data_IF_028729242511
#
_entry.id   IF_028729242511
#
_cell.length_a   1.000
_cell.length_b   1.000
_cell.length_c   1.000
_cell.angle_alpha   90.00
_cell.angle_beta   90.00
_cell.angle_gamma   90.00
#
_symmetry.space_group_name_H-M   'P 1'
#
loop_
_entity.id
_entity.type
_entity.pdbx_description
1 polymer ?
#
# COMPACT_ATOMS: atom_id res chain seq x y z
N UNK A 1 -39.30 -11.34 7.28
CA UNK A 1 -38.97 -11.18 8.30
C UNK A 1 -37.59 -10.76 9.27
N UNK A 2 -36.93 -9.71 8.66
CA UNK A 2 -35.97 -8.73 9.28
C UNK A 2 -36.07 -8.26 10.78
N UNK A 3 -35.83 -8.88 11.74
CA UNK A 3 -35.67 -8.36 13.12
C UNK A 3 -34.86 -7.04 13.04
N UNK A 4 -35.03 -6.10 12.93
CA UNK A 4 -34.23 -4.90 13.37
C UNK A 4 -32.97 -5.22 14.38
N UNK A 5 -32.23 -5.20 13.93
CA UNK A 5 -30.79 -5.27 14.91
C UNK A 5 -30.60 -4.17 15.71
N UNK A 6 -30.86 -4.37 16.82
CA UNK A 6 -30.87 -2.99 18.29
C UNK A 6 -29.39 -1.86 17.41
N UNK A 7 -29.52 -0.98 17.09
CA UNK A 7 -28.49 0.05 16.58
C UNK A 7 -27.50 -0.10 17.45
N UNK A 8 -27.10 -0.33 18.74
CA UNK A 8 -25.68 -0.53 19.15
C UNK A 8 -25.53 -2.32 18.81
N UNK A 9 -26.09 -2.85 18.50
CA UNK A 9 -25.59 -4.67 17.97
C UNK A 9 -24.98 -4.43 16.50
N UNK A 10 -25.31 -3.27 15.61
CA UNK A 10 -25.26 -3.11 14.35
C UNK A 10 -23.69 -2.76 14.33
N UNK A 11 -23.19 -1.20 15.25
CA UNK A 11 -22.20 -1.08 15.43
C UNK A 11 -21.09 -1.91 16.01
N UNK A 12 -21.48 -3.00 16.91
CA UNK A 12 -20.55 -3.84 17.44
C UNK A 12 -20.52 -4.68 15.99
N UNK A 13 -21.43 -5.79 15.55
CA UNK A 13 -21.28 -6.09 14.43
C UNK A 13 -19.96 -5.61 13.62
N UNK A 14 -20.39 -4.27 13.48
CA UNK A 14 -19.67 -3.61 12.37
C UNK A 14 -18.15 -3.57 12.46
N UNK A 15 -18.28 -3.40 13.69
CA UNK A 15 -16.67 -3.03 14.71
C UNK A 15 -15.71 -4.60 14.24
N UNK A 16 -16.72 -5.92 14.75
CA UNK A 16 -16.22 -6.91 14.74
C UNK A 16 -15.86 -7.90 13.33
N UNK A 17 -16.50 -7.00 12.23
CA UNK A 17 -16.68 -7.82 11.07
C UNK A 17 -15.19 -7.17 10.40
N UNK A 18 -14.93 -5.72 10.36
CA UNK A 18 -14.21 -5.24 9.92
C UNK A 18 -12.44 -5.26 10.29
N UNK A 19 -12.66 -5.67 12.13
CA UNK A 19 -11.32 -6.25 12.31
C UNK A 19 -11.03 -7.67 11.88
N UNK A 20 -12.32 -8.63 11.75
CA UNK A 20 -12.03 -9.96 11.18
C UNK A 20 -11.77 -9.38 10.15
N UNK A 21 -11.97 -8.64 9.07
CA UNK A 21 -11.46 -8.47 7.71
C UNK A 21 -10.27 -8.28 7.48
N UNK A 22 -9.43 -7.19 8.45
CA UNK A 22 -7.97 -7.10 8.16
C UNK A 22 -7.34 -8.23 9.18
N UNK A 23 -7.57 -9.07 9.85
CA UNK A 23 -6.84 -10.48 10.44
C UNK A 23 -6.04 -11.50 9.42
N UNK A 24 -5.00 -10.85 9.06
CA UNK A 24 -4.14 -11.47 7.96
C UNK A 24 -2.94 -12.21 8.45
N UNK A 25 -3.59 -13.31 9.47
CA UNK A 25 -2.43 -14.47 9.70
C UNK A 25 -2.62 -15.43 8.71
N UNK A 26 -1.34 -15.84 7.99
CA UNK A 26 -1.36 -16.93 7.41
C UNK A 26 -1.58 -17.88 8.12
N UNK A 27 -2.51 -19.14 7.42
CA UNK A 27 -2.85 -20.37 7.85
C UNK A 27 -1.94 -21.27 6.92
N UNK A 28 -1.90 -22.36 6.87
CA UNK A 28 -1.16 -23.52 6.11
C UNK A 28 -1.93 -23.26 4.89
N UNK A 29 -1.53 -23.69 3.58
CA UNK A 29 -1.66 -23.67 2.31
C UNK A 29 -1.82 -22.18 2.01
N UNK A 30 -1.52 -21.13 2.20
CA UNK A 30 -1.51 -19.98 1.62
C UNK A 30 -2.72 -19.08 2.26
N UNK A 31 -3.81 -19.51 2.88
CA UNK A 31 -5.00 -19.21 3.10
C UNK A 31 -4.84 -17.97 4.19
N UNK A 32 -5.31 -16.81 4.34
CA UNK A 32 -5.46 -15.76 5.15
C UNK A 32 -6.94 -15.60 5.34
N UNK A 33 -7.88 -15.62 6.65
CA UNK A 33 -8.73 -16.05 7.18
C UNK A 33 -9.77 -14.32 7.29
N UNK A 34 -8.97 -13.04 6.88
CA UNK A 34 -9.21 -12.12 6.68
C UNK A 34 -9.69 -12.11 5.07
N UNK A 35 -9.15 -12.50 4.34
CA UNK A 35 -9.48 -12.57 2.89
C UNK A 35 -10.38 -13.51 2.94
N UNK A 36 -10.97 -14.81 3.14
CA UNK A 36 -11.90 -15.48 2.92
C UNK A 36 -12.60 -14.80 3.93
N UNK A 37 -13.21 -13.99 4.80
CA UNK A 37 -13.93 -13.11 5.66
C UNK A 37 -14.81 -12.20 4.53
N UNK A 38 -13.43 -11.55 4.48
CA UNK A 38 -13.80 -10.29 3.37
C UNK A 38 -15.21 -10.79 2.05
N UNK A 39 -14.59 -12.20 1.42
CA UNK A 39 -15.22 -12.57 0.61
C UNK A 39 -16.36 -12.99 0.76
N UNK A 40 -16.42 -13.56 1.49
CA UNK A 40 -17.94 -14.65 2.08
C UNK A 40 -18.77 -13.84 2.48
N UNK A 41 -18.57 -12.30 3.20
CA UNK A 41 -19.27 -11.63 3.08
C UNK A 41 -19.88 -10.08 2.28
N UNK A 42 -19.07 -10.61 1.19
CA UNK A 42 -19.18 -9.60 -0.16
C UNK A 42 -20.91 -9.66 -0.11
N UNK A 43 -21.92 -10.64 -0.30
CA UNK A 43 -23.17 -10.21 -0.43
C UNK A 43 -24.17 -9.09 0.30
N UNK A 44 -23.13 -9.02 2.07
CA UNK A 44 -23.96 -8.21 2.74
C UNK A 44 -23.59 -7.00 2.46
N UNK A 45 -21.86 -7.18 2.23
CA UNK A 45 -21.55 -5.49 2.35
C UNK A 45 -21.74 -4.82 1.30
N UNK A 46 -21.84 -6.01 -0.31
CA UNK A 46 -22.35 -5.04 -1.40
C UNK A 46 -23.43 -3.97 -1.68
N UNK A 47 -24.55 -4.27 -0.89
CA UNK A 47 -25.42 -2.87 -0.50
C UNK A 47 -24.74 -1.72 -0.19
N UNK A 48 -24.07 -1.57 0.43
CA UNK A 48 -23.21 -0.61 0.93
C UNK A 48 -22.53 0.67 0.12
N UNK A 49 -22.34 -0.45 -1.65
CA UNK A 49 -20.68 -0.11 -2.27
C UNK A 49 -21.40 -0.34 -3.40
N UNK A 50 -22.42 -0.77 -4.00
CA UNK A 50 -23.42 -1.21 -4.72
C UNK A 50 -23.24 0.43 -6.24
N UNK A 51 -23.30 1.87 -5.49
CA UNK A 51 -23.69 2.55 -6.41
C UNK A 51 -22.63 3.22 -6.33
N UNK A 52 -21.49 3.05 -6.29
CA UNK A 52 -19.85 3.39 -6.35
C UNK A 52 -19.11 3.04 -8.02
N UNK A 53 -19.39 3.84 -8.36
CA UNK A 53 -18.52 4.03 -9.78
C UNK A 53 -17.44 3.18 -9.67
N UNK A 54 -16.58 3.46 -8.48
CA UNK A 54 -14.98 2.97 -8.32
C UNK A 54 -15.38 1.46 -7.90
N UNK A 55 -16.55 1.05 -7.10
CA UNK A 55 -16.01 -0.76 -6.84
C UNK A 55 -16.50 -1.55 -8.09
N UNK A 56 -17.47 -1.30 -9.01
CA UNK A 56 -17.57 -1.96 -9.94
C UNK A 56 -16.83 -2.38 -11.18
N UNK A 57 -15.78 -1.22 -11.46
CA UNK A 57 -14.72 -1.28 -12.39
C UNK A 57 -13.46 -2.30 -11.07
N UNK A 58 -13.44 -1.49 -10.18
CA UNK A 58 -12.42 -2.73 -9.17
C UNK A 58 -12.52 -4.37 -9.09
N UNK A 59 -13.79 -4.54 -8.98
CA UNK A 59 -14.27 -6.14 -9.20
C UNK A 59 -14.42 -6.71 -10.62
N UNK A 60 -14.32 -6.02 -11.10
CA UNK A 60 -14.08 -6.22 -12.74
C UNK A 60 -12.45 -6.69 -12.74
N UNK A 61 -11.99 -5.60 -12.92
CA UNK A 61 -10.43 -6.07 -12.54
C UNK A 61 -9.69 -6.77 -11.73
N UNK A 62 -10.38 -7.14 -10.74
CA UNK A 62 -10.22 -8.13 -9.60
C UNK A 62 -10.56 -9.66 -9.90
N UNK A 63 -11.87 -9.70 -10.76
CA UNK A 63 -12.33 -11.19 -11.50
C UNK A 63 -11.38 -11.52 -12.57
N UNK A 64 -10.98 -10.50 -13.73
CA UNK A 64 -10.06 -10.64 -15.06
C UNK A 64 -8.66 -11.03 -14.41
N UNK A 65 -8.34 -10.36 -13.71
CA UNK A 65 -6.72 -10.37 -12.73
C UNK A 65 -6.61 -12.22 -12.19
N UNK A 66 -7.67 -12.57 -11.65
CA UNK A 66 -8.13 -14.21 -11.45
C UNK A 66 -7.73 -14.94 -12.13
N UNK A 67 -9.07 -14.53 -13.27
CA UNK A 67 -9.09 -15.43 -14.27
C UNK A 67 -8.17 -15.65 -15.32
N UNK A 68 -7.00 -14.64 -15.56
CA UNK A 68 -5.57 -14.42 -16.14
C UNK A 68 -4.28 -15.39 -15.78
N UNK A 69 -4.49 -14.76 -14.24
CA UNK A 69 -3.26 -15.60 -13.36
C UNK A 69 -3.63 -16.90 -13.25
N UNK A 70 -4.59 -17.47 -13.58
CA UNK A 70 -5.17 -19.05 -13.57
C UNK A 70 -4.73 -19.54 -14.84
N UNK A 71 -5.68 -18.90 -15.46
CA UNK A 71 -4.95 -19.14 -17.15
C UNK A 71 -3.79 -19.59 -17.26
N UNK A 72 -2.89 -18.32 -17.10
CA UNK A 72 -1.28 -18.68 -16.76
C UNK A 72 -0.97 -19.77 -16.38
N UNK A 73 -1.10 -19.41 -15.34
CA UNK A 73 -0.64 -20.90 -13.99
C UNK A 73 -1.09 -22.19 -14.88
N UNK A 74 -2.42 -22.65 -15.76
CA UNK A 74 -2.40 -23.47 -16.74
C UNK A 74 -1.55 -23.70 -17.35
N UNK A 75 -1.45 -22.50 -18.35
CA UNK A 75 -0.80 -22.53 -19.36
C UNK A 75 1.23 -23.34 -18.82
N UNK A 76 1.49 -22.40 -17.48
CA UNK A 76 3.25 -22.51 -17.46
C UNK A 76 2.74 -24.35 -17.23
N UNK A 77 1.77 -24.89 -16.48
CA UNK A 77 1.90 -26.06 -15.77
C UNK A 77 2.72 -27.01 -16.50
N UNK A 78 3.53 -27.26 -17.61
CA UNK A 78 4.01 -27.89 -18.73
C UNK A 78 5.48 -27.87 -18.59
N UNK A 79 5.87 -26.38 -17.84
CA UNK A 79 6.95 -26.01 -17.96
C UNK A 79 7.93 -25.12 -16.42
N UNK A 80 7.03 -25.10 -15.51
CA UNK A 80 7.33 -24.35 -14.64
C UNK A 80 6.60 -25.23 -13.43
N UNK A 81 7.67 -24.89 -11.96
CA UNK A 81 6.66 -25.30 -10.82
C UNK A 81 5.53 -24.71 -10.20
N UNK A 82 4.20 -24.96 -10.14
CA UNK A 82 3.36 -24.33 -9.60
C UNK A 82 3.61 -24.29 -8.10
N UNK A 83 3.46 -23.57 -7.50
CA UNK A 83 3.72 -23.52 -6.20
C UNK A 83 1.89 -23.18 -5.47
N UNK A 84 1.36 -24.24 -5.09
CA UNK A 84 -0.22 -24.27 -4.98
C UNK A 84 -0.73 -23.15 -3.92
N UNK A 85 -0.05 -22.90 -2.70
CA UNK A 85 0.25 -22.09 -1.67
C UNK A 85 -0.04 -20.74 -1.82
N UNK A 86 1.25 -20.46 -2.75
CA UNK A 86 0.95 -19.54 -3.23
C UNK A 86 0.34 -18.54 -4.44
N UNK A 87 -0.51 -19.57 -5.16
CA UNK A 87 -1.29 -19.36 -6.17
C UNK A 87 -3.08 -18.99 -5.04
N UNK A 88 -3.04 -20.42 -3.83
CA UNK A 88 -4.30 -19.48 -3.24
C UNK A 88 -4.17 -18.27 -2.96
N UNK A 89 -3.18 -18.04 -2.09
CA UNK A 89 -2.63 -16.56 -1.38
C UNK A 89 -2.69 -15.56 -2.45
N UNK A 90 -2.25 -15.58 -3.44
CA UNK A 90 -2.31 -14.44 -4.24
C UNK A 90 -3.63 -14.36 -5.22
N UNK A 91 -4.67 -15.33 -5.38
CA UNK A 91 -6.15 -14.86 -5.47
C UNK A 91 -6.49 -14.83 -4.44
N UNK A 92 -6.75 -15.27 -3.55
CA UNK A 92 -7.68 -14.47 -2.55
C UNK A 92 -7.17 -13.26 -1.76
N UNK A 93 -5.83 -12.56 -2.14
CA UNK A 93 -5.71 -11.26 -1.98
C UNK A 93 -5.75 -10.66 -2.65
N UNK A 94 -6.19 -11.15 -4.13
CA UNK A 94 -6.70 -10.49 -5.10
C UNK A 94 -8.39 -9.76 -5.04
N UNK A 95 -9.15 -11.12 -5.08
CA UNK A 95 -10.35 -11.34 -4.39
C UNK A 95 -10.74 -10.43 -3.42
N UNK A 96 -9.85 -10.12 -2.15
CA UNK A 96 -10.01 -9.45 -1.10
C UNK A 96 -9.83 -7.93 -0.93
N UNK A 97 -9.19 -7.13 -1.97
CA UNK A 97 -8.71 -6.01 -2.54
C UNK A 97 -10.52 -5.22 -2.21
N UNK A 98 -11.27 -5.67 -3.49
CA UNK A 98 -12.47 -5.29 -3.42
C UNK A 98 -13.65 -5.70 -2.53
N UNK A 99 -13.78 -6.52 -1.60
CA UNK A 99 -14.50 -7.46 -0.97
C UNK A 99 -14.27 -6.87 0.23
N UNK A 100 -13.21 -6.67 0.71
CA UNK A 100 -12.39 -6.36 2.29
C UNK A 100 -12.87 -4.65 1.95
N UNK A 101 -12.38 -3.34 1.15
CA UNK A 101 -12.93 -2.42 0.67
C UNK A 101 -14.41 -1.72 0.88
N UNK A 102 -15.72 -2.93 0.52
CA UNK A 102 -17.10 -3.33 0.23
C UNK A 102 -17.56 -3.29 2.15
N UNK A 103 -16.40 -3.99 2.70
CA UNK A 103 -16.70 -4.22 4.57
C UNK A 103 -16.15 -3.14 5.24
N UNK A 104 -15.49 -2.63 4.96
CA UNK A 104 -14.94 -1.12 5.32
C UNK A 104 -15.64 0.06 4.80
N UNK A 105 -16.62 0.20 4.02
CA UNK A 105 -18.05 0.91 3.20
C UNK A 105 -18.75 1.12 3.83
N UNK A 106 -19.16 -0.50 4.55
CA UNK A 106 -20.23 -0.73 5.23
C UNK A 106 -20.45 -0.34 7.04
N UNK A 107 -19.41 -0.71 7.25
CA UNK A 107 -18.91 -0.51 8.62
C UNK A 107 -18.53 0.99 8.60
N UNK A 108 -18.15 1.96 7.67
CA UNK A 108 -18.18 3.36 7.81
C UNK A 108 -19.33 4.03 7.66
N UNK A 109 -20.61 3.02 7.21
CA UNK A 109 -21.91 3.82 7.46
C UNK A 109 -22.39 3.54 8.97
N UNK A 110 -21.88 2.42 9.14
CA UNK A 110 -22.06 2.56 10.67
C UNK A 110 -21.88 3.16 11.69
N UNK A 111 -20.46 3.12 11.70
CA UNK A 111 -19.49 3.81 12.83
C UNK A 111 -18.73 5.15 12.87
N UNK A 112 -18.73 5.18 11.10
CA UNK A 112 -18.21 6.83 10.80
C UNK A 112 -16.86 5.45 10.34
N UNK A 113 -16.17 6.72 9.35
CA UNK A 113 -15.11 6.39 8.71
C UNK A 113 -13.69 6.10 9.83
N UNK A 114 -13.81 7.13 10.63
CA UNK A 114 -12.50 7.49 11.90
C UNK A 114 -12.73 6.09 12.62
N UNK A 115 -13.53 5.92 12.88
CA UNK A 115 -14.23 4.47 13.98
C UNK A 115 -13.89 3.00 13.28
N UNK A 116 -14.57 2.93 12.06
CA UNK A 116 -14.56 2.12 11.38
C UNK A 116 -12.42 1.57 10.85
N UNK A 117 -11.59 2.57 10.89
CA UNK A 117 -9.88 2.64 10.45
C UNK A 117 -9.86 1.92 11.64
N UNK A 118 -10.26 3.00 12.77
CA UNK A 118 -9.78 1.98 14.20
C UNK A 118 -9.42 0.53 14.10
N UNK A 119 -11.07 -0.05 14.67
CA UNK A 119 -11.48 -1.50 14.36
C UNK A 119 -10.74 -2.21 13.13
N UNK A 120 -10.56 -1.78 12.24
CA UNK A 120 -9.57 -2.16 11.14
C UNK A 120 -8.24 -2.76 11.78
N UNK A 121 -7.52 -1.44 12.18
CA UNK A 121 -6.44 -1.66 12.68
C UNK A 121 -6.27 -2.76 13.57
N UNK A 122 -7.28 -3.34 14.54
CA UNK A 122 -6.87 -3.61 15.66
C UNK A 122 -6.86 -5.05 14.71
N UNK A 123 -7.59 -5.64 13.64
CA UNK A 123 -7.07 -7.17 13.32
C UNK A 123 -5.92 -7.32 12.44
N UNK A 124 -5.58 -6.00 12.37
CA UNK A 124 -3.64 -6.27 11.72
C UNK A 124 -2.70 -6.24 12.99
N UNK A 125 -3.23 -5.40 14.14
CA UNK A 125 -2.28 -5.21 15.24
C UNK A 125 -2.65 -6.98 16.03
N UNK A 126 -3.55 -8.29 15.99
CA UNK A 126 -3.78 -9.63 15.88
C UNK A 126 -3.01 -9.92 15.54
N UNK A 127 -2.95 -9.75 14.11
CA UNK A 127 -1.93 -10.09 13.04
C UNK A 127 -0.65 -9.92 13.10
N UNK A 128 -0.16 -8.79 13.90
CA UNK A 128 1.14 -8.38 14.29
C UNK A 128 1.72 -9.11 15.18
N UNK A 129 0.84 -9.19 16.45
CA UNK A 129 1.24 -10.02 17.38
C UNK A 129 1.59 -11.47 17.08
N UNK A 130 0.68 -12.08 15.99
CA UNK A 130 1.64 -13.42 15.98
C UNK A 130 2.57 -13.48 15.39
N UNK A 131 2.85 -12.80 14.21
CA UNK A 131 3.64 -12.67 13.34
C UNK A 131 5.75 -11.87 13.89
N UNK A 132 5.20 -11.20 15.42
CA UNK A 132 6.01 -10.43 15.82
C UNK A 132 7.23 -11.36 16.63
N UNK A 133 6.88 -12.89 16.58
CA UNK A 133 7.51 -13.76 17.62
C UNK A 133 8.76 -14.46 16.66
N UNK A 134 8.55 -14.24 15.11
CA UNK A 134 9.41 -14.10 14.57
C UNK A 134 10.43 -13.41 13.18
N UNK A 135 10.39 -12.27 13.85
CA UNK A 135 10.66 -11.16 13.10
C UNK A 135 11.53 -10.24 14.29
N UNK A 136 13.10 -10.37 13.32
CA UNK A 136 14.05 -9.71 13.78
C UNK A 136 13.95 -7.91 14.52
N UNK A 137 13.00 -7.92 13.35
CA UNK A 137 12.20 -5.96 13.76
C UNK A 137 10.90 -6.18 14.01
N UNK A 138 9.73 -6.55 14.71
CA UNK A 138 9.10 -6.74 14.73
C UNK A 138 8.12 -4.92 14.60
N UNK A 139 8.87 -4.10 15.13
CA UNK A 139 8.21 -2.44 14.42
C UNK A 139 7.93 -2.53 13.30
N UNK A 140 8.91 -2.86 12.31
CA UNK A 140 9.60 -2.85 10.80
C UNK A 140 8.52 -3.19 10.26
N UNK A 141 8.54 -4.65 10.62
CA UNK A 141 7.81 -5.51 9.56
C UNK A 141 6.46 -5.70 10.24
N UNK A 142 5.99 -5.46 11.78
CA UNK A 142 4.79 -5.67 11.83
C UNK A 142 3.56 -4.71 12.15
N UNK A 143 4.12 -4.09 13.55
CA UNK A 143 3.50 -3.32 14.44
C UNK A 143 3.42 -1.95 13.89
N UNK A 144 4.18 -1.46 13.17
CA UNK A 144 5.05 -0.22 12.80
C UNK A 144 3.53 0.68 11.88
N UNK A 145 3.00 -0.19 10.54
CA UNK A 145 2.03 0.82 9.94
C UNK A 145 0.81 0.29 10.22
N UNK A 146 0.23 -0.59 10.67
CA UNK A 146 -1.13 -0.62 11.83
C UNK A 146 -1.36 0.56 13.03
N UNK A 147 0.17 0.44 13.48
CA UNK A 147 -0.08 1.52 15.20
C UNK A 147 0.04 2.83 14.64
N UNK A 148 0.60 3.04 13.22
CA UNK A 148 0.69 4.26 12.92
C UNK A 148 -1.26 4.65 12.18
N UNK A 149 -1.45 4.18 11.66
CA UNK A 149 -3.42 4.35 11.17
C UNK A 149 -4.03 4.31 12.51
N UNK A 150 -3.69 3.62 13.28
CA UNK A 150 -5.04 3.66 14.77
C UNK A 150 -4.39 4.91 15.39
N UNK A 151 -2.72 5.51 15.70
CA UNK A 151 -3.13 6.79 16.57
C UNK A 151 -3.33 7.71 15.85
N UNK A 152 -3.19 7.75 14.64
CA UNK A 152 -3.50 8.90 13.95
C UNK A 152 -5.03 9.03 13.54
N UNK A 153 -5.91 7.96 13.74
CA UNK A 153 -7.42 7.80 13.40
C UNK A 153 -7.98 8.34 15.12
N UNK A 154 -7.70 7.83 15.91
CA UNK A 154 -7.64 8.05 17.38
C UNK A 154 -7.29 9.40 17.29
N UNK A 155 -6.36 10.14 17.09
CA UNK A 155 -5.90 11.33 17.41
C UNK A 155 -6.69 12.10 16.59
N UNK A 156 -6.67 12.14 15.51
CA UNK A 156 -7.83 12.92 14.31
C UNK A 156 -9.33 13.32 15.00
N UNK A 157 -9.70 12.25 15.74
CA UNK A 157 -11.08 12.49 17.42
C UNK A 157 -10.96 13.34 18.15
N UNK A 158 -9.60 13.63 18.66
CA UNK A 158 -9.21 14.43 19.98
C UNK A 158 -8.79 15.95 19.25
N UNK A 159 -7.61 16.01 18.80
CA UNK A 159 -7.25 17.38 18.10
C UNK A 159 -6.25 17.54 17.01
N UNK A 160 -6.34 18.61 16.46
CA UNK A 160 -5.11 18.58 15.12
C UNK A 160 -3.62 18.69 15.85
N UNK A 161 -3.30 18.99 17.43
CA UNK A 161 -2.42 19.29 17.80
C UNK A 161 -2.18 17.89 18.54
N UNK A 162 -2.82 16.92 18.56
CA UNK A 162 -2.77 15.67 18.95
C UNK A 162 -2.20 14.34 17.75
N UNK A 163 -3.15 14.80 16.33
CA UNK A 163 -2.53 14.43 14.98
C UNK A 163 -1.12 14.75 15.03
N UNK A 164 -0.48 15.70 14.95
CA UNK A 164 0.78 16.38 14.94
C UNK A 164 1.91 15.27 15.83
N UNK A 165 1.62 15.59 16.89
CA UNK A 165 2.16 14.93 18.11
C UNK A 165 2.06 13.54 17.67
N UNK A 166 1.20 12.61 17.32
CA UNK A 166 0.99 11.50 17.10
C UNK A 166 2.30 11.16 15.54
N UNK A 167 2.18 11.51 14.79
CA UNK A 167 2.69 11.58 13.60
C UNK A 167 4.41 11.93 13.80
N UNK A 168 4.80 13.39 14.68
CA UNK A 168 5.92 13.16 14.69
C UNK A 168 6.51 12.36 16.05
N UNK A 169 6.04 11.85 17.14
CA UNK A 169 6.21 10.09 17.64
C UNK A 169 6.63 9.33 17.30
N UNK A 170 5.64 9.14 15.91
CA UNK A 170 5.77 7.63 15.25
C UNK A 170 7.35 7.89 14.44
N UNK A 171 7.26 9.29 13.99
CA UNK A 171 8.28 9.32 12.83
C UNK A 171 9.68 9.38 13.69
N UNK A 172 9.76 9.78 14.79
CA UNK A 172 10.86 9.14 15.56
C UNK A 172 10.84 7.81 16.06
N UNK A 173 10.02 7.18 16.48
CA UNK A 173 9.77 5.94 16.43
C UNK A 173 10.52 5.28 15.53
N UNK A 174 9.91 5.08 14.33
CA UNK A 174 10.83 5.11 12.90
C UNK A 174 11.94 5.02 12.48
N UNK A 175 12.67 6.21 12.87
CA UNK A 175 13.82 6.89 12.70
C UNK A 175 14.83 5.46 13.54
N UNK A 176 14.71 5.74 15.34
CA UNK A 176 15.49 4.63 16.15
C UNK A 176 15.07 3.09 15.84
N UNK A 177 13.89 2.75 14.67
CA UNK A 177 14.05 1.46 14.72
C UNK A 177 14.41 0.78 13.30
N UNK A 178 15.32 1.73 12.00
CA UNK A 178 15.76 1.81 11.15
C UNK A 178 14.13 1.13 10.06
N UNK A 179 13.95 2.05 10.08
CA UNK A 179 12.27 2.09 8.87
C UNK A 179 12.24 2.91 8.23
N UNK A 180 13.39 3.51 7.63
CA UNK A 180 13.47 5.08 6.74
C UNK A 180 11.80 5.35 6.14
N UNK A 181 11.63 4.43 4.81
CA UNK A 181 10.65 4.58 4.07
C UNK A 181 9.36 5.35 4.75
N UNK A 182 9.19 4.54 6.00
CA UNK A 182 8.26 4.65 7.00
C UNK A 182 8.08 6.15 7.68
N UNK A 183 9.10 7.01 7.86
CA UNK A 183 9.38 8.19 8.16
C UNK A 183 9.05 9.61 7.35
N UNK A 184 9.47 9.24 5.85
CA UNK A 184 8.57 10.23 5.20
C UNK A 184 7.54 10.30 4.79
N UNK A 185 6.86 8.85 5.38
CA UNK A 185 4.82 8.92 5.15
C UNK A 185 4.92 9.64 6.09
N UNK A 186 5.87 10.10 7.40
CA UNK A 186 5.02 10.61 8.51
C UNK A 186 5.04 11.80 8.73
N UNK A 187 6.29 12.57 7.73
CA UNK A 187 7.28 13.54 7.72
C UNK A 187 5.63 14.24 6.37
N UNK A 188 5.79 13.75 5.77
CA UNK A 188 4.87 14.53 4.55
C UNK A 188 3.37 14.47 5.10
N UNK A 189 3.04 14.06 6.15
CA UNK A 189 1.59 13.37 6.92
C UNK A 189 2.08 14.70 7.53
N UNK A 190 2.94 14.74 8.43
CA UNK A 190 2.92 16.25 9.82
C UNK A 190 3.35 17.44 8.75
N UNK A 191 3.83 17.68 7.57
CA UNK A 191 4.16 18.74 7.06
C UNK A 191 2.73 19.40 6.37
N UNK A 192 1.93 18.07 5.73
CA UNK A 192 0.76 18.86 5.52
C UNK A 192 -0.44 19.17 6.74
N UNK A 193 -0.19 18.39 7.91
CA UNK A 193 -1.28 18.67 8.63
C UNK A 193 -0.67 20.33 9.32
N UNK A 194 0.84 20.69 9.21
CA UNK A 194 0.85 21.84 10.31
C UNK A 194 1.09 23.22 8.97
N UNK A 195 0.88 22.72 7.64
CA UNK A 195 0.71 23.41 6.77
C UNK A 195 -0.88 23.78 7.14
N UNK A 196 -2.06 22.97 6.96
CA UNK A 196 -3.40 23.02 7.09
C UNK A 196 -3.41 23.72 8.44
N UNK A 197 -2.84 23.17 9.69
CA UNK A 197 -2.83 24.15 10.73
C UNK A 197 -2.92 25.66 10.81
N UNK A 198 -1.80 25.99 9.95
CA UNK A 198 -1.29 27.27 10.22
C UNK A 198 -2.04 28.26 9.31
N UNK A 199 -2.46 27.30 7.91
CA UNK A 199 -3.58 28.07 7.04
C UNK A 199 -4.88 28.43 8.03
N UNK A 200 -5.35 28.13 8.46
CA UNK A 200 -6.73 27.86 9.41
C UNK A 200 -6.36 28.72 10.46
N UNK A 201 -5.54 28.54 10.76
CA UNK A 201 -5.41 29.61 12.05
C UNK A 201 -5.02 31.37 11.35
N UNK A 202 -4.29 30.71 10.30
CA UNK A 202 -4.31 32.55 9.33
C UNK A 202 -5.50 32.77 8.77
N UNK A 203 -6.44 32.37 8.93
CA UNK A 203 -7.73 32.36 8.20
C UNK A 203 -7.93 32.58 6.99
N UNK A 204 -6.47 31.93 5.65
CA UNK A 204 -5.82 32.09 4.47
C UNK A 204 -6.90 31.31 3.81
N UNK A 205 -8.09 31.83 2.76
CA UNK A 205 -9.53 31.51 1.50
C UNK A 205 -8.58 30.68 0.78
N UNK A 206 -8.16 29.92 0.18
CA UNK A 206 -7.50 29.25 -0.63
C UNK A 206 -8.94 28.55 -1.61
N UNK A 207 -8.71 28.84 -2.42
CA UNK A 207 -9.24 28.02 -4.07
C UNK A 207 -9.24 26.75 -3.58
N UNK A 208 -10.45 25.93 -4.08
CA UNK A 208 -10.08 24.18 -4.25
C UNK A 208 -8.58 23.55 -4.76
N UNK A 209 -8.49 24.14 -5.96
CA UNK A 209 -7.43 24.29 -6.87
C UNK A 209 -5.96 24.26 -6.21
N UNK A 210 -6.05 25.87 -5.56
CA UNK A 210 -4.64 26.54 -4.72
C UNK A 210 -4.53 25.67 -4.00
N UNK A 211 -5.53 25.25 -2.58
CA UNK A 211 -5.30 24.29 -1.46
C UNK A 211 -4.73 22.77 -2.21
N UNK A 212 -4.92 22.63 -3.25
CA UNK A 212 -4.28 20.92 -3.28
C UNK A 212 -3.00 21.19 -4.34
N UNK A 213 -2.58 22.35 -5.32
CA UNK A 213 -1.82 23.06 -5.67
C UNK A 213 -0.28 23.01 -4.90
N UNK A 214 -0.79 24.22 -3.36
CA UNK A 214 0.03 24.24 -2.25
C UNK A 214 0.54 22.98 -1.82
N UNK A 215 -0.36 22.22 -1.38
CA UNK A 215 -0.05 20.88 -0.60
C UNK A 215 0.82 19.91 -1.09
N UNK A 216 0.26 19.70 -2.77
CA UNK A 216 1.04 19.04 -3.53
C UNK A 216 2.80 19.46 -3.81
N UNK A 217 2.45 20.87 -4.03
CA UNK A 217 4.37 21.13 -3.93
C UNK A 217 4.83 21.57 -2.64
N UNK A 218 4.22 21.14 -1.76
CA UNK A 218 4.97 20.82 -0.09
C UNK A 218 5.10 19.62 -1.22
N UNK A 219 4.68 18.96 -0.57
CA UNK A 219 5.09 17.47 -0.97
C UNK A 219 6.35 17.06 -1.83
N UNK A 220 6.14 17.64 -3.14
CA UNK A 220 7.35 17.94 -4.47
C UNK A 220 8.68 18.42 -3.46
N UNK A 221 8.67 19.50 -3.17
CA UNK A 221 9.90 20.48 -1.89
C UNK A 221 10.52 19.64 -1.21
N UNK A 222 9.28 18.54 -0.48
CA UNK A 222 10.20 17.85 0.66
C UNK A 222 11.01 16.67 -0.19
N UNK A 223 10.03 15.97 -1.50
CA UNK A 223 11.12 15.38 -1.70
C UNK A 223 12.39 15.59 -2.44
N UNK A 224 12.68 16.91 -2.64
CA UNK A 224 13.55 17.06 -3.57
C UNK A 224 14.61 17.65 -2.67
N UNK A 225 13.94 18.02 -1.29
CA UNK A 225 14.41 18.90 -0.11
C UNK A 225 15.38 17.10 0.41
N UNK A 226 14.59 15.66 0.12
CA UNK A 226 14.64 14.93 0.70
C UNK A 226 16.27 14.08 0.07
N UNK A 227 15.48 14.57 -1.27
CA UNK A 227 17.06 13.60 -2.06
C UNK A 227 17.81 14.30 -2.27
N UNK A 228 18.00 15.68 -2.40
CA UNK A 228 19.03 16.71 -2.51
C UNK A 228 19.85 16.33 -0.86
N UNK A 229 19.41 16.19 0.30
CA UNK A 229 20.32 15.65 1.31
C UNK A 229 20.56 14.49 1.55
N UNK A 230 20.08 13.47 0.93
CA UNK A 230 20.70 12.03 0.75
C UNK A 230 22.09 12.26 0.08
N UNK A 231 21.28 12.68 -1.27
CA UNK A 231 22.43 12.91 -1.98
C UNK A 231 24.35 13.69 -1.50
N UNK A 232 23.71 15.06 -0.79
CA UNK A 232 24.87 15.71 0.29
C UNK A 232 25.63 14.83 1.06
N UNK A 233 24.71 14.00 2.12
CA UNK A 233 25.52 13.22 2.63
C UNK A 233 26.27 12.04 2.35
N UNK A 234 25.56 11.41 1.14
CA UNK A 234 26.29 10.44 0.74
C UNK A 234 27.67 11.12 -0.11
N UNK A 235 27.38 11.88 -0.50
CA UNK A 235 28.73 12.85 -1.34
C UNK A 235 30.23 13.04 -0.41
N UNK A 236 29.22 13.81 0.94
CA UNK A 236 30.10 13.73 1.99
C UNK A 236 30.87 12.93 3.03
N UNK A 237 30.33 11.45 2.20
CA UNK A 237 30.84 10.25 3.01
C UNK A 237 30.23 9.89 4.28
N UNK A 238 29.16 10.56 5.10
CA UNK A 238 28.96 10.70 6.49
C UNK A 238 27.52 9.32 5.77
N UNK A 239 26.98 8.51 4.68
CA UNK A 239 26.65 7.35 4.97
C UNK A 239 27.78 5.82 4.24
N UNK A 240 28.77 6.61 4.31
CA UNK A 240 30.00 5.34 4.18
C UNK A 240 30.21 5.18 2.79
N UNK A 241 31.50 5.02 2.32
CA UNK A 241 32.63 4.69 1.17
C UNK A 241 31.81 4.15 0.55
N UNK A 242 30.87 3.05 0.62
CA UNK A 242 30.31 2.50 -0.26
C UNK A 242 29.20 3.19 -1.15
N UNK A 243 28.26 3.99 -0.02
CA UNK A 243 27.25 5.09 -0.41
C UNK A 243 27.94 6.14 -1.40
N UNK A 244 28.97 6.72 -1.02
CA UNK A 244 29.84 7.52 -1.88
C UNK A 244 29.77 7.18 -3.42
N UNK A 245 30.79 5.97 -3.60
CA UNK A 245 30.96 5.25 -4.22
C UNK A 245 30.05 5.42 -5.35
N UNK A 246 28.50 5.08 -5.04
CA UNK A 246 27.48 4.43 -5.37
C UNK A 246 27.48 5.59 -6.14
N UNK A 247 26.99 7.49 -5.11
CA UNK A 247 26.52 8.91 -5.70
C UNK A 247 27.49 8.76 -6.81
N UNK A 248 28.73 8.92 -6.60
CA UNK A 248 29.72 9.15 -7.73
C UNK A 248 29.67 8.59 -9.34
N UNK A 249 29.39 6.88 -9.04
CA UNK A 249 28.69 6.46 -10.11
C UNK A 249 27.35 6.55 -10.81
N UNK A 250 26.62 6.81 -9.88
CA UNK A 250 25.04 7.27 -10.23
C UNK A 250 24.69 8.74 -10.81
N UNK A 251 25.76 9.30 -10.53
CA UNK A 251 26.31 11.32 -11.19
C UNK A 251 26.58 10.40 -12.46
N UNK A 252 27.56 10.24 -12.39
CA UNK A 252 28.23 9.85 -13.87
C UNK A 252 26.91 9.15 -14.87
N UNK A 253 26.03 8.70 -14.43
CA UNK A 253 24.75 7.98 -15.31
C UNK A 253 24.01 9.22 -15.97
N UNK A 254 23.43 9.20 -16.77
CA UNK A 254 22.70 10.07 -17.53
C UNK A 254 20.90 9.65 -16.74
N UNK A 255 20.88 8.91 -16.03
CA UNK A 255 19.65 8.32 -15.32
C UNK A 255 19.63 8.17 -13.79
N UNK A 256 19.37 9.15 -13.21
CA UNK A 256 19.44 8.92 -11.59
C UNK A 256 18.50 8.44 -11.29
N UNK A 257 17.19 8.75 -12.05
CA UNK A 257 16.12 7.89 -11.21
C UNK A 257 16.13 6.38 -11.52
N UNK A 258 16.30 5.67 -12.43
CA UNK A 258 16.29 3.71 -12.59
C UNK A 258 17.09 3.72 -12.09
N UNK A 259 18.69 4.55 -11.83
CA UNK A 259 19.88 3.59 -11.16
C UNK A 259 19.66 3.72 -9.43
N UNK A 260 18.57 4.60 -9.03
CA UNK A 260 18.39 4.38 -7.67
C UNK A 260 17.33 3.41 -7.13
N UNK A 261 16.95 1.75 -8.31
CA UNK A 261 16.13 1.37 -7.80
C UNK A 261 16.56 0.07 -8.60
N UNK A 262 17.01 -1.03 -8.12
CA UNK A 262 17.95 -1.93 -9.54
C UNK A 262 16.29 -3.00 -9.68
N UNK A 263 15.64 -3.21 -9.11
CA UNK A 263 14.45 -3.79 -8.75
C UNK A 263 14.03 -3.22 -9.89
N UNK A 264 13.74 -2.28 -10.29
CA UNK A 264 12.79 -1.77 -11.69
C UNK A 264 13.95 -2.02 -12.87
N UNK A 265 14.82 -1.93 -12.94
CA UNK A 265 15.61 -3.06 -14.21
C UNK A 265 14.95 -4.28 -14.19
N UNK A 266 15.28 -5.32 -13.10
CA UNK A 266 14.52 -6.52 -13.29
C UNK A 266 13.30 -6.83 -13.41
N UNK A 267 12.42 -5.79 -13.22
CA UNK A 267 11.20 -5.55 -13.01
C UNK A 267 10.79 -5.63 -14.80
N UNK A 268 11.22 -4.91 -15.77
CA UNK A 268 11.57 -4.40 -16.93
C UNK A 268 11.93 -5.31 -17.62
N UNK A 269 13.16 -5.58 -17.35
CA UNK A 269 14.07 -6.87 -18.33
C UNK A 269 12.83 -8.08 -18.21
N UNK A 270 12.33 -8.05 -17.15
CA UNK A 270 11.56 -9.51 -17.02
C UNK A 270 9.98 -9.10 -17.68
N UNK A 271 9.40 -7.72 -17.65
CA UNK A 271 8.32 -7.79 -18.51
C UNK A 271 8.48 -7.61 -20.38
N UNK A 272 10.06 -7.23 -20.57
CA UNK A 272 10.26 -7.22 -22.12
C UNK A 272 10.64 -9.07 -22.15
N UNK A 273 11.06 -10.04 -21.32
CA UNK A 273 11.40 -11.74 -21.54
C UNK A 273 9.55 -11.82 -21.67
N UNK A 274 9.50 -11.47 -21.33
CA UNK A 274 7.63 -12.73 -20.90
C UNK A 274 5.97 -11.31 -20.75
N UNK A 275 6.00 -10.56 -21.56
CA UNK A 275 5.27 -9.00 -21.52
C UNK A 275 3.70 -9.54 -20.30
N UNK A 276 3.21 -10.90 -20.54
CA UNK A 276 2.00 -11.51 -20.51
C UNK A 276 2.17 -11.73 -18.86
N UNK A 277 3.18 -11.54 -18.04
CA UNK A 277 3.52 -12.19 -17.11
C UNK A 277 3.58 -13.79 -17.15
N UNK A 278 3.67 -14.28 -15.64
CA UNK A 278 3.91 -15.56 -14.94
C UNK A 278 2.92 -16.64 -14.73
N UNK A 279 2.29 -15.84 -13.96
CA UNK A 279 0.78 -16.59 -13.36
C UNK A 279 0.79 -17.01 -12.36
N UNK A 280 -0.15 -17.27 -11.53
CA UNK A 280 -0.86 -17.55 -10.26
C UNK A 280 0.03 -18.74 -9.49
N UNK A 281 1.22 -18.44 -8.40
CA UNK A 281 1.68 -19.67 -8.00
C UNK A 281 2.71 -20.10 -8.90
N UNK A 282 3.46 -19.78 -10.26
CA UNK A 282 4.45 -19.98 -10.44
C UNK A 282 5.62 -19.30 -10.00
N UNK A 283 6.72 -20.46 -9.88
CA UNK A 283 7.78 -20.35 -9.06
C UNK A 283 8.58 -20.10 -10.60
N UNK A 284 9.67 -18.84 -10.16
CA UNK A 284 10.63 -18.37 -10.93
C UNK A 284 11.77 -19.82 -11.35
N UNK A 285 12.12 -19.72 -12.90
CA UNK A 285 13.52 -20.35 -13.63
C UNK A 285 14.94 -19.71 -13.10
N UNK A 286 15.74 -20.70 -13.22
CA UNK A 286 17.15 -20.06 -13.65
C UNK A 286 16.49 -19.24 -14.74
N UNK A 287 16.20 -19.35 -16.10
CA UNK A 287 16.14 -18.33 -17.12
C UNK A 287 15.93 -17.05 -16.59
N UNK A 288 14.92 -16.90 -15.86
CA UNK A 288 13.83 -15.38 -14.75
C UNK A 288 14.76 -14.93 -14.33
N UNK A 289 15.25 -15.79 -13.63
CA UNK A 289 16.46 -15.28 -12.40
C UNK A 289 17.57 -14.42 -13.29
N UNK A 290 18.00 -15.27 -14.20
CA UNK A 290 19.44 -14.34 -15.10
C UNK A 290 18.33 -13.35 -15.58
N UNK A 291 17.55 -13.28 -16.19
CA UNK A 291 16.90 -12.02 -17.18
C UNK A 291 16.74 -10.64 -15.73
N UNK A 292 16.14 -10.93 -14.83
CA UNK A 292 16.05 -10.19 -13.69
C UNK A 292 17.88 -9.53 -13.14
N UNK A 293 18.32 -10.47 -12.92
CA UNK A 293 20.33 -10.30 -12.91
C UNK A 293 20.65 -9.01 -13.97
N UNK A 294 20.19 -9.73 -15.21
CA UNK A 294 21.14 -8.77 -16.04
C UNK A 294 20.39 -7.35 -16.30
N UNK A 295 18.79 -7.68 -15.82
CA UNK A 295 18.08 -5.98 -16.02
C UNK A 295 18.70 -5.08 -14.96
N UNK A 296 19.38 -5.70 -13.70
CA UNK A 296 19.49 -5.32 -12.43
C UNK A 296 21.33 -4.55 -12.89
N UNK A 297 21.95 -5.16 -13.29
CA UNK A 297 23.27 -4.98 -14.14
C UNK A 297 23.15 -3.79 -15.33
N UNK A 298 22.21 -4.22 -16.54
CA UNK A 298 21.84 -3.02 -16.59
C UNK A 298 22.07 -1.20 -15.93
N UNK A 299 21.39 -1.33 -14.84
CA UNK A 299 21.57 -0.10 -14.18
C UNK A 299 22.75 0.26 -13.30
N UNK A 300 23.39 -0.31 -13.67
CA UNK A 300 25.23 -0.48 -12.90
C UNK A 300 24.88 -1.05 -11.57
N UNK A 301 24.27 -2.19 -10.96
CA UNK A 301 23.80 -2.92 -9.78
C UNK A 301 24.52 -4.45 -9.71
N UNK A 302 25.75 -4.47 -9.11
CA UNK A 302 25.89 -6.07 -9.30
C UNK A 302 24.82 -7.05 -8.72
N UNK A 303 24.95 -7.60 -9.79
CA UNK A 303 23.94 -8.60 -9.89
C UNK A 303 24.36 -10.25 -8.82
N UNK A 304 25.56 -10.47 -8.52
CA UNK A 304 26.07 -11.33 -8.16
C UNK A 304 26.02 -11.59 -6.08
N UNK A 305 25.55 -9.95 -6.05
CA UNK A 305 25.43 -10.06 -4.38
C UNK A 305 24.05 -11.03 -4.02
N UNK A 306 23.92 -12.07 -3.85
CA UNK A 306 22.51 -13.10 -3.38
C UNK A 306 21.10 -12.24 -3.46
N UNK A 307 21.25 -11.03 -3.73
CA UNK A 307 19.70 -10.17 -3.45
C UNK A 307 18.32 -10.78 -4.38
N UNK A 308 18.78 -11.05 -5.74
CA UNK A 308 18.00 -11.70 -6.43
C UNK A 308 16.96 -13.51 -6.27
N UNK A 309 18.39 -13.54 -5.81
CA UNK A 309 18.07 -15.17 -5.44
C UNK A 309 17.37 -15.28 -4.36
N UNK A 310 17.91 -14.68 -3.21
CA UNK A 310 17.20 -14.83 -1.55
C UNK A 310 16.11 -14.10 -1.70
N UNK A 311 16.41 -12.84 -1.74
CA UNK A 311 15.21 -11.51 -1.68
C UNK A 311 14.17 -11.51 -2.55
N UNK A 312 14.61 -11.44 -4.14
CA UNK A 312 13.46 -11.15 -5.46
C UNK A 312 12.83 -12.48 -5.47
N UNK A 313 13.35 -13.46 -5.28
CA UNK A 313 12.81 -15.03 -6.22
C UNK A 313 13.34 -16.25 -5.09
N UNK A 314 13.88 -15.96 -3.77
CA UNK A 314 13.91 -16.85 -2.97
C UNK A 314 12.92 -17.52 -2.25
N UNK A 315 11.56 -16.98 -2.40
CA UNK A 315 10.53 -17.87 -1.86
C UNK A 315 9.90 -18.49 -2.66
N UNK A 316 10.32 -18.99 -3.69
CA UNK A 316 9.66 -19.78 -4.82
C UNK A 316 8.56 -18.84 -5.89
N UNK A 317 8.67 -17.74 -5.40
CA UNK A 317 7.36 -16.65 -6.09
C UNK A 317 8.25 -15.52 -6.64
N UNK A 318 7.79 -14.63 -7.37
CA UNK A 318 8.20 -13.01 -7.66
C UNK A 318 8.05 -12.11 -6.48
N UNK A 319 8.62 -11.45 -6.27
CA UNK A 319 8.90 -10.49 -5.69
C UNK A 319 9.69 -9.32 -5.78
N UNK A 320 9.35 -8.74 -6.93
CA UNK A 320 9.51 -7.78 -7.39
C UNK A 320 10.26 -6.24 -6.72
N UNK A 321 9.35 -6.31 -5.59
CA UNK A 321 9.25 -4.88 -4.26
C UNK A 321 8.89 -3.76 -5.19
N UNK A 322 8.05 -4.48 -6.12
CA UNK A 322 6.74 -3.18 -6.69
C UNK A 322 5.47 -4.34 -6.56
N UNK A 323 4.18 -3.44 -6.00
CA UNK A 323 3.17 -3.62 -6.03
C UNK A 323 2.67 -4.28 -7.25
N UNK A 324 2.49 -3.17 -8.09
CA UNK A 324 2.22 -3.07 -9.83
C UNK A 324 3.34 -4.46 -10.44
N UNK A 325 4.53 -4.52 -10.25
CA UNK A 325 5.03 -5.06 -10.71
C UNK A 325 5.02 -6.77 -10.54
N UNK A 326 4.62 -6.83 -9.10
CA UNK A 326 3.76 -8.40 -8.39
C UNK A 326 2.65 -8.73 -9.31
N UNK A 327 1.74 -7.40 -8.78
CA UNK A 327 0.32 -8.11 -9.40
C UNK A 327 0.56 -8.22 -10.65
N UNK A 328 1.47 -7.62 -11.79
CA UNK A 328 1.33 -8.28 -13.68
C UNK A 328 1.99 -9.56 -13.29
N UNK A 329 2.75 -9.59 -12.52
CA UNK A 329 3.86 -11.33 -12.52
C UNK A 329 2.68 -12.38 -12.40
N UNK A 330 2.12 -11.91 -11.19
CA UNK A 330 1.17 -12.76 -10.93
C UNK A 330 -0.34 -13.11 -11.61
N UNK A 331 -1.01 -11.73 -12.18
CA UNK A 331 -2.00 -11.79 -12.89
C UNK A 331 -2.01 -11.17 -14.04
N UNK A 332 -1.17 -10.87 -14.94
CA UNK A 332 -0.94 -10.23 -16.27
C UNK A 332 -1.29 -9.00 -16.52
N UNK A 333 -1.86 -8.39 -17.02
CA UNK A 333 -2.29 -6.94 -17.70
C UNK A 333 -3.23 -6.21 -16.68
N UNK A 334 -3.96 -7.32 -16.54
CA UNK A 334 -5.77 -7.26 -15.76
C UNK A 334 -4.95 -6.91 -14.38
N UNK A 335 -3.88 -7.78 -13.73
CA UNK A 335 -3.38 -7.17 -12.87
C UNK A 335 -2.70 -5.82 -12.44
N UNK A 336 -2.24 -5.98 -13.40
CA UNK A 336 -1.60 -4.47 -13.67
C UNK A 336 -2.82 -2.85 -13.26
N UNK A 337 -3.64 -3.07 -14.08
CA UNK A 337 -4.74 -2.48 -14.30
C UNK A 337 -5.68 -2.37 -12.62
N UNK A 338 -5.77 -3.59 -12.21
CA UNK A 338 -6.00 -3.33 -10.69
C UNK A 338 -5.23 -2.43 -9.79
N UNK A 339 -4.11 -2.82 -9.64
CA UNK A 339 -3.45 -1.97 -8.95
C UNK A 339 -2.92 -0.55 -9.69
N UNK A 340 -3.33 0.14 -10.86
CA UNK A 340 -3.45 1.29 -11.37
C UNK A 340 -4.51 1.80 -11.13
N UNK A 341 -5.65 1.16 -10.85
CA UNK A 341 -7.10 1.51 -10.01
C UNK A 341 -6.80 2.06 -8.76
N UNK A 342 -6.31 0.98 -7.84
CA UNK A 342 -6.17 0.77 -6.25
C UNK A 342 -5.22 2.26 -5.94
N UNK A 343 -3.82 2.80 -7.00
CA UNK A 343 -3.04 3.72 -6.88
C UNK A 343 -4.38 5.00 -7.57
N UNK A 344 -5.15 4.91 -8.64
CA UNK A 344 -6.23 5.97 -8.95
C UNK A 344 -7.17 6.65 -7.28
N UNK A 345 -7.76 5.18 -6.97
CA UNK A 345 -8.57 5.45 -6.02
C UNK A 345 -7.66 6.24 -4.54
N UNK A 346 -6.35 5.89 -3.90
CA UNK A 346 -5.22 6.41 -3.07
C UNK A 346 -4.94 7.80 -2.91
N UNK A 347 -5.08 8.27 -4.41
CA UNK A 347 -4.79 10.01 -5.10
C UNK A 347 -6.37 10.30 -5.08
N UNK A 348 -6.91 9.54 -5.61
CA UNK A 348 -8.40 10.13 -5.22
C UNK A 348 -8.99 10.75 -3.56
N UNK A 349 -8.29 9.69 -2.74
CA UNK A 349 -8.49 9.70 -1.77
C UNK A 349 -7.62 11.07 -0.57
N UNK A 350 -6.85 11.38 -1.27
CA UNK A 350 -5.53 12.14 -1.28
C UNK A 350 -6.50 13.44 -1.53
N UNK A 351 -6.68 13.38 -3.15
CA UNK A 351 -7.17 14.87 -2.89
C UNK A 351 -8.58 15.51 -2.82
N UNK A 352 -9.44 14.27 -2.67
CA UNK A 352 -10.27 14.70 -1.57
C UNK A 352 -10.34 15.70 0.16
N UNK A 353 -9.10 14.94 0.53
CA UNK A 353 -8.46 15.35 1.56
C UNK A 353 -8.15 16.97 1.34
N UNK A 354 -6.96 16.62 0.21
CA UNK A 354 -6.38 17.89 0.53
C UNK A 354 -7.00 19.29 0.12
N UNK A 355 -8.36 18.75 -0.51
CA UNK A 355 -9.26 20.27 -0.84
C UNK A 355 -10.01 20.96 0.47
N UNK A 356 -9.91 20.32 1.66
CA UNK A 356 -10.06 20.90 3.04
C UNK A 356 -8.73 21.02 3.70
N UNK A 357 -9.32 22.35 4.96
CA UNK A 357 -7.98 22.32 5.34
C UNK A 357 -8.12 21.47 7.16
N UNK A 358 -9.16 20.64 6.98
CA UNK A 358 -9.07 19.80 7.87
C UNK A 358 -9.19 18.38 7.55
N UNK A 359 -7.92 18.42 7.04
CA UNK A 359 -7.94 16.46 6.62
C UNK A 359 -7.46 15.63 7.55
N UNK A 360 -7.80 14.36 7.49
CA UNK A 360 -7.59 13.04 8.61
C UNK A 360 -6.41 12.86 8.34
N UNK A 361 -5.16 12.78 9.10
CA UNK A 361 -3.80 12.80 9.08
C UNK A 361 -3.48 10.98 9.08
N UNK A 362 -4.82 10.02 9.10
CA UNK A 362 -4.48 8.42 8.73
C UNK A 362 -4.81 8.29 7.17
N UNK A 363 -5.06 9.46 6.79
CA UNK A 363 -5.61 9.15 5.37
C UNK A 363 -4.72 9.40 4.41
N UNK A 364 -4.48 10.55 4.75
CA UNK A 364 -2.77 11.13 3.99
C UNK A 364 -1.38 10.22 4.31
N UNK A 365 -1.85 9.93 4.86
CA UNK A 365 -0.91 8.66 5.76
C UNK A 365 -0.68 7.43 4.83
N UNK A 366 -2.00 6.90 5.26
CA UNK A 366 -2.07 5.55 4.12
C UNK A 366 -2.23 5.34 2.67
N UNK A 367 -2.73 7.05 1.99
CA UNK A 367 -2.65 7.21 0.59
C UNK A 367 -0.84 7.10 0.07
N UNK A 368 -0.25 8.07 0.57
CA UNK A 368 0.96 8.05 0.59
C UNK A 368 1.87 6.04 0.71
N UNK A 369 1.47 5.85 1.47
CA UNK A 369 1.99 4.54 1.77
C UNK A 369 1.11 3.27 0.67
N UNK A 370 -0.06 3.08 0.15
CA UNK A 370 -0.72 2.65 -0.63
C UNK A 370 0.20 3.34 -1.89
N UNK A 371 0.21 4.62 -2.32
CA UNK A 371 1.19 4.96 -3.73
C UNK A 371 2.52 4.42 -3.65
N UNK A 372 3.36 4.44 -2.57
CA UNK A 372 4.86 4.18 -2.48
C UNK A 372 4.73 2.73 -3.00
N UNK A 373 4.51 2.21 -1.94
CA UNK A 373 4.30 0.33 -1.98
C UNK A 373 3.66 -0.40 -3.47
N UNK A 374 2.85 0.44 -4.35
CA UNK A 374 2.00 -0.12 -5.22
C UNK A 374 3.60 0.27 -6.61
N UNK A 375 4.17 1.16 -6.30
CA UNK A 375 5.48 1.23 -7.21
C UNK A 375 6.62 0.59 -6.77
N UNK A 376 7.17 0.85 -5.29
CA UNK A 376 8.12 0.38 -5.18
C UNK A 376 8.31 -0.37 -3.59
N UNK A 377 7.06 -1.05 -3.01
CA UNK A 377 7.28 -2.16 -1.95
C UNK A 377 6.66 -3.53 -2.41
N UNK A 378 6.35 -4.81 -1.91
CA UNK A 378 6.26 -5.76 -2.42
C UNK A 378 4.46 -5.74 -1.78
N UNK A 379 3.76 -6.22 -2.76
CA UNK A 379 2.54 -6.83 -2.57
C UNK A 379 1.37 -7.10 -1.37
N UNK A 380 2.38 -8.46 -1.02
CA UNK A 380 2.04 -8.83 -0.41
C UNK A 380 1.45 -8.26 0.81
N UNK A 381 2.58 -7.38 1.33
CA UNK A 381 2.53 -6.54 2.70
C UNK A 381 1.12 -5.60 2.66
N UNK A 382 0.39 -5.17 1.73
CA UNK A 382 0.02 -3.98 1.33
C UNK A 382 -1.83 -3.68 1.38
N UNK A 383 -1.91 -4.98 0.86
CA UNK A 383 -3.63 -5.36 0.67
C UNK A 383 -4.66 -4.92 1.42
N UNK A 384 -4.02 -4.92 2.75
CA UNK A 384 -5.16 -4.09 4.19
C UNK A 384 -5.39 -2.79 3.64
N UNK A 385 -4.43 -1.93 3.29
CA UNK A 385 -4.42 -0.90 3.43
C UNK A 385 -4.63 -0.01 2.09
N UNK A 386 -5.00 -1.30 0.77
CA UNK A 386 -5.14 -0.82 -0.28
C UNK A 386 -6.67 -0.92 -0.14
N UNK A 387 -7.47 -1.70 0.50
CA UNK A 387 -8.84 -2.06 0.86
C UNK A 387 -9.41 -0.26 1.81
N UNK A 388 -8.59 0.22 2.75
CA UNK A 388 -8.93 1.15 3.55
C UNK A 388 -8.93 1.92 2.55
N UNK A 389 -7.46 2.57 1.83
CA UNK A 389 -7.66 3.44 0.78
C UNK A 389 -9.04 3.92 0.00
N UNK A 390 -8.97 2.59 -0.99
CA UNK A 390 -10.24 2.36 -1.50
C UNK A 390 -11.29 2.68 -0.62
N UNK A 391 -11.70 2.27 0.01
CA UNK A 391 -13.11 2.82 1.03
C UNK A 391 -13.15 4.39 1.58
N UNK A 392 -11.75 4.51 1.73
CA UNK A 392 -11.75 6.36 2.07
C UNK A 392 -12.01 7.18 1.13
N UNK A 393 -11.87 6.51 -0.45
CA UNK A 393 -12.05 6.86 -1.57
C UNK A 393 -13.32 6.98 -1.92
N UNK A 394 -14.16 6.26 -1.57
CA UNK A 394 -15.53 6.08 -1.66
C UNK A 394 -16.32 6.92 -0.19
N UNK A 395 -16.15 6.70 0.70
CA UNK A 395 -16.64 7.13 1.79
C UNK A 395 -16.56 8.59 2.10
N UNK A 396 -15.27 9.33 1.71
CA UNK A 396 -14.75 10.73 1.45
C UNK A 396 -15.96 11.07 0.43
N UNK A 397 -16.93 12.05 0.93
CA UNK A 397 -17.61 13.25 0.05
C UNK A 397 -17.13 13.99 -1.24
N UNK A 398 -17.33 13.44 -2.26
CA UNK A 398 -17.33 14.28 -3.77
C UNK A 398 -17.74 15.99 -3.05
N UNK A 399 -16.30 16.89 -3.53
CA UNK A 399 -16.88 18.05 -2.67
C UNK A 399 -17.95 18.88 -3.63
N UNK A 400 -18.11 18.63 -4.84
CA UNK A 400 -19.38 18.60 -5.54
C UNK A 400 -20.79 19.00 -4.30
N UNK A 401 -20.70 17.89 -3.61
CA UNK A 401 -21.83 17.77 -2.75
C UNK A 401 -22.61 18.38 -1.20
N UNK A 402 -21.69 19.39 -1.60
CA UNK A 402 -21.33 20.10 0.16
C UNK A 402 -21.77 21.38 -0.58
N UNK A 403 -21.67 21.79 -1.86
CA UNK A 403 -22.04 23.02 -2.32
C UNK A 403 -23.68 23.06 -2.70
N UNK A 404 -24.48 22.24 -2.76
CA UNK A 404 -25.75 22.27 -2.87
C UNK A 404 -26.64 21.88 -1.59
#
# INVERSE_FOLDING_TARGET
MQAALNPTWRKVLAAAVVAAVSWRTSLVFGINPGDVVAIALLPLTWRASRHSRVIGPLMLCSLTAIAAGLALALAAAGEFVIVPSGAVSAILAAAAIPAGATAVIWAAQELGVDLAAVCFTIGLLIDASIRAVSLDNPWKFAFGLPTSVLLLALAHRRSRTSELLAATVLATVYLLSDARSAVGFLLITAAILAWQAAASRAQVRLSRRAAVGTQVSLIAMLGVCAVAAVLAASSAGYLGEAAQTRTAAQSASSNILTAARPEMGATLALFQHRPWGYGAGVAPRYSDIRVAMDGMHALGYDPDNNYVLHYMMGGGHFELHSGLGDMWAVFSLPGLALGLLVIACSLLALVRTLTILRSRGWVIFIAVVVVWNCLLGPFSTIVPYMELAIATAVCLSPVAARTA
#
